data_IF_718626669002
#
_entry.id   IF_718626669002
#
_cell.length_a   1.000
_cell.length_b   1.000
_cell.length_c   1.000
_cell.angle_alpha   90.00
_cell.angle_beta   90.00
_cell.angle_gamma   90.00
#
_symmetry.space_group_name_H-M   'P 1'
#
loop_
_entity.id
_entity.type
_entity.pdbx_description
1 polymer ?
#
# COMPACT_ATOMS: atom_id res chain seq x y z
N UNK A 1 30.91 23.29 7.02
CA UNK A 1 31.40 22.29 6.17
C UNK A 1 30.41 22.16 4.91
N UNK A 2 30.56 22.25 3.84
CA UNK A 2 29.87 21.61 2.70
C UNK A 2 29.90 20.12 2.41
N UNK A 3 28.77 19.77 2.49
CA UNK A 3 28.19 18.50 2.24
C UNK A 3 27.58 18.15 0.35
N UNK A 4 28.46 17.71 0.06
CA UNK A 4 28.54 17.08 -1.51
C UNK A 4 27.16 16.45 -1.66
N UNK A 5 26.60 17.57 -2.88
CA UNK A 5 25.23 17.34 -3.44
C UNK A 5 25.28 15.57 -4.18
N UNK A 6 24.86 14.43 -3.57
CA UNK A 6 24.31 13.35 -4.76
C UNK A 6 23.52 13.98 -5.86
N UNK A 7 23.86 13.39 -7.13
CA UNK A 7 23.63 13.43 -8.56
C UNK A 7 22.10 12.68 -8.67
N UNK A 8 21.18 13.89 -9.29
CA UNK A 8 20.14 13.23 -9.32
C UNK A 8 20.05 12.15 -10.19
N UNK A 9 19.58 10.73 -10.36
CA UNK A 9 19.03 10.19 -11.59
C UNK A 9 18.33 10.57 -12.32
N UNK A 10 18.30 9.96 -13.48
CA UNK A 10 17.65 11.12 -14.67
C UNK A 10 16.32 10.24 -14.79
N UNK A 11 15.80 9.74 -14.11
CA UNK A 11 14.61 8.49 -14.38
C UNK A 11 13.06 9.17 -14.28
N UNK A 12 13.31 10.04 -12.88
CA UNK A 12 12.19 10.39 -12.36
C UNK A 12 11.16 9.68 -11.28
N UNK A 13 11.79 8.23 -10.76
CA UNK A 13 11.73 7.58 -9.88
C UNK A 13 12.09 7.87 -8.69
N UNK A 14 11.16 8.11 -7.35
CA UNK A 14 11.55 8.28 -6.82
C UNK A 14 11.24 7.04 -5.81
N UNK A 15 12.36 6.54 -5.90
CA UNK A 15 12.29 5.32 -5.38
C UNK A 15 13.49 4.68 -4.17
N UNK A 16 13.89 4.71 -2.79
CA UNK A 16 14.69 4.15 -2.16
C UNK A 16 14.94 4.11 -0.51
N UNK A 17 15.64 3.23 0.07
CA UNK A 17 15.22 2.10 1.00
C UNK A 17 13.87 1.62 1.96
N UNK A 18 13.14 2.65 2.14
CA UNK A 18 11.76 2.80 3.01
C UNK A 18 10.85 2.13 1.72
N UNK A 19 11.02 2.57 0.64
CA UNK A 19 9.90 1.92 -0.14
C UNK A 19 9.99 0.74 -0.75
N UNK A 20 11.73 0.44 -0.91
CA UNK A 20 12.34 -0.89 -1.17
C UNK A 20 12.01 -1.33 0.21
N UNK A 21 11.94 -1.14 1.53
CA UNK A 21 11.46 -1.90 2.62
C UNK A 21 9.73 -2.63 3.07
N UNK A 22 9.27 -1.89 2.55
CA UNK A 22 7.53 -1.90 2.14
C UNK A 22 7.54 -2.94 0.84
N UNK A 23 7.75 -2.40 -0.13
CA UNK A 23 7.68 -3.31 -1.26
C UNK A 23 8.26 -4.90 -1.34
N UNK A 24 9.82 -4.74 -0.06
CA UNK A 24 10.67 -6.01 0.23
C UNK A 24 10.20 -6.61 1.33
N UNK A 25 9.28 -6.43 2.50
CA UNK A 25 8.87 -7.18 2.94
C UNK A 25 7.91 -8.01 2.22
N UNK A 26 7.05 -7.26 1.25
CA UNK A 26 6.32 -8.62 0.44
C UNK A 26 7.23 -9.16 -0.56
N UNK A 27 7.98 -8.66 -0.68
CA UNK A 27 8.80 -9.90 -1.92
C UNK A 27 9.95 -10.78 -1.07
N UNK A 28 10.35 -10.25 0.30
CA UNK A 28 11.01 -10.67 1.09
C UNK A 28 10.25 -12.02 2.03
N UNK A 29 9.16 -11.88 2.29
CA UNK A 29 8.22 -12.95 2.27
C UNK A 29 8.31 -14.06 1.29
N UNK A 30 7.88 -13.83 0.07
CA UNK A 30 8.06 -14.38 -1.00
C UNK A 30 9.47 -15.57 -1.34
N UNK A 31 10.69 -14.27 -0.92
CA UNK A 31 12.02 -14.71 -0.79
C UNK A 31 11.96 -15.68 -0.05
N UNK A 32 11.42 -15.83 1.19
CA UNK A 32 11.82 -16.18 2.76
C UNK A 32 10.90 -17.95 2.05
N UNK A 33 9.69 -17.59 1.55
CA UNK A 33 8.74 -18.83 1.16
C UNK A 33 9.61 -19.88 0.22
N UNK A 34 10.33 -18.80 -0.52
CA UNK A 34 10.85 -19.31 -1.90
C UNK A 34 12.15 -20.00 -1.07
N UNK A 35 13.00 -19.70 -0.31
CA UNK A 35 14.09 -20.32 0.76
C UNK A 35 13.62 -21.71 1.85
N UNK A 36 12.53 -21.70 2.33
CA UNK A 36 12.16 -22.59 3.20
C UNK A 36 12.24 -23.75 2.02
N UNK A 37 11.12 -23.37 0.92
CA UNK A 37 10.92 -24.38 0.33
C UNK A 37 12.03 -25.26 -0.23
N UNK A 38 13.08 -24.24 -1.02
CA UNK A 38 14.41 -24.75 -1.31
C UNK A 38 15.43 -25.51 -0.54
N UNK A 39 15.20 -25.23 0.84
CA UNK A 39 16.19 -25.73 2.02
C UNK A 39 15.99 -26.59 2.83
N UNK A 40 14.62 -27.26 2.42
CA UNK A 40 14.59 -28.81 3.06
C UNK A 40 15.14 -29.87 2.70
N UNK A 41 15.83 -29.79 1.14
CA UNK A 41 16.60 -30.94 0.80
C UNK A 41 18.45 -30.22 0.64
N UNK A 42 19.03 -30.72 1.84
CA UNK A 42 20.33 -30.97 1.79
C UNK A 42 21.16 -30.63 3.10
N UNK A 43 21.31 -32.18 3.89
CA UNK A 43 22.07 -32.06 4.91
C UNK A 43 23.97 -32.08 4.43
N UNK A 44 24.60 -31.24 5.52
CA UNK A 44 25.70 -31.26 5.30
C UNK A 44 27.27 -31.48 4.00
N UNK A 45 27.68 -30.43 4.12
CA UNK A 45 29.32 -30.35 3.39
C UNK A 45 29.77 -28.76 3.81
N UNK A 46 31.11 -28.56 3.24
CA UNK A 46 31.79 -27.52 3.36
C UNK A 46 31.63 -25.96 2.44
N UNK A 47 30.75 -26.06 1.30
CA UNK A 47 30.89 -25.30 0.54
C UNK A 47 29.29 -24.99 0.32
N UNK A 48 28.55 -24.64 1.47
CA UNK A 48 27.37 -24.41 1.51
C UNK A 48 27.07 -23.10 0.73
N UNK A 49 28.08 -21.72 0.69
CA UNK A 49 28.03 -20.62 0.13
C UNK A 49 28.29 -20.49 -1.54
N UNK A 50 28.94 -21.54 -2.15
CA UNK A 50 28.74 -22.05 -3.47
C UNK A 50 27.85 -22.58 -4.15
N UNK A 51 27.77 -23.42 -3.12
CA UNK A 51 26.47 -24.24 -3.39
C UNK A 51 24.62 -23.53 -3.48
N UNK A 52 24.81 -22.51 -2.43
CA UNK A 52 23.92 -22.11 -2.55
C UNK A 52 23.80 -20.82 -3.81
N UNK A 53 25.34 -20.10 -4.12
CA UNK A 53 24.93 -19.19 -5.24
C UNK A 53 24.55 -20.33 -6.52
N UNK A 54 25.33 -21.25 -6.87
CA UNK A 54 24.76 -21.87 -7.84
C UNK A 54 23.21 -22.15 -8.18
N UNK A 55 22.44 -22.78 -7.22
CA UNK A 55 21.39 -22.63 -6.47
C UNK A 55 20.34 -21.58 -7.03
N UNK A 56 20.80 -20.36 -6.22
CA UNK A 56 20.65 -19.22 -6.48
C UNK A 56 20.08 -18.75 -7.99
N UNK A 57 21.22 -18.57 -8.91
CA UNK A 57 21.55 -18.23 -10.15
C UNK A 57 20.95 -19.70 -10.86
N UNK A 58 20.65 -20.96 -10.56
CA UNK A 58 19.72 -21.61 -11.43
C UNK A 58 18.64 -21.51 -11.09
N UNK A 59 18.06 -20.92 -10.12
CA UNK A 59 16.59 -20.62 -10.05
C UNK A 59 15.80 -19.64 -10.14
N UNK A 60 16.53 -18.70 -10.73
CA UNK A 60 16.64 -17.45 -11.12
C UNK A 60 16.76 -17.48 -13.02
N UNK A 61 17.18 -18.86 -13.29
CA UNK A 61 17.60 -18.58 -14.72
C UNK A 61 16.05 -19.49 -15.27
N UNK A 62 16.30 -20.96 -14.30
CA UNK A 62 14.53 -21.49 -14.40
C UNK A 62 13.27 -20.89 -14.25
N UNK A 63 13.12 -19.89 -12.81
CA UNK A 63 12.25 -18.80 -13.45
C UNK A 63 12.04 -17.93 -14.20
N UNK A 64 13.24 -17.42 -14.91
CA UNK A 64 13.05 -16.53 -16.18
C UNK A 64 12.65 -16.94 -16.87
N UNK A 65 13.09 -18.70 -17.68
CA UNK A 65 12.59 -19.29 -18.64
C UNK A 65 10.81 -19.22 -17.84
N UNK A 66 10.78 -20.28 -16.87
CA UNK A 66 9.21 -20.58 -16.76
C UNK A 66 8.27 -19.87 -16.59
N UNK A 67 8.54 -18.29 -16.05
CA UNK A 67 7.65 -17.40 -16.00
C UNK A 67 7.80 -16.26 -17.45
N UNK A 68 8.47 -16.52 -17.92
CA UNK A 68 9.21 -15.46 -19.37
C UNK A 68 9.43 -16.16 -20.72
N UNK A 69 10.13 -16.94 -20.89
CA UNK A 69 10.43 -17.46 -22.01
C UNK A 69 9.71 -18.64 -22.65
N UNK A 70 8.93 -19.73 -22.10
CA UNK A 70 8.26 -20.52 -21.45
C UNK A 70 6.77 -20.20 -22.42
N UNK A 71 6.25 -18.84 -21.95
CA UNK A 71 5.48 -18.19 -22.10
C UNK A 71 5.47 -17.79 -23.76
N UNK A 72 6.43 -17.50 -23.83
CA UNK A 72 6.81 -16.81 -25.77
C UNK A 72 6.70 -18.00 -26.50
N UNK A 73 7.48 -19.24 -25.91
CA UNK A 73 7.26 -20.10 -26.58
C UNK A 73 5.90 -20.89 -26.89
N UNK A 74 5.21 -20.96 -26.22
CA UNK A 74 3.78 -21.44 -26.26
C UNK A 74 3.04 -20.23 -26.81
N UNK A 75 2.98 -19.27 -27.17
CA UNK A 75 2.49 -17.78 -27.98
C UNK A 75 3.17 -18.02 -29.69
N UNK A 76 4.23 -18.46 -29.69
CA UNK A 76 4.93 -18.83 -31.04
C UNK A 76 4.41 -19.67 -32.12
N UNK A 77 4.40 -18.69 -33.09
CA UNK A 77 3.97 -19.57 -34.48
C UNK A 77 4.72 -20.81 -34.01
N UNK A 78 4.09 -21.87 -34.70
CA UNK A 78 5.21 -23.40 -35.19
C UNK A 78 5.86 -22.94 -36.32
N UNK A 79 7.26 -23.36 -36.41
CA UNK A 79 7.99 -23.42 -37.18
C UNK A 79 8.37 -22.22 -37.70
N UNK A 80 8.13 -21.52 -36.78
CA UNK A 80 8.83 -19.75 -36.38
C UNK A 80 10.05 -19.53 -35.18
N UNK A 81 11.18 -18.69 -35.65
CA UNK A 81 12.14 -18.36 -34.67
C UNK A 81 11.97 -16.71 -34.07
N UNK A 82 12.66 -16.70 -33.26
CA UNK A 82 12.34 -15.49 -32.82
C UNK A 82 14.22 -15.05 -32.33
N UNK A 83 14.74 -14.59 -33.55
CA UNK A 83 16.37 -14.55 -33.25
C UNK A 83 16.11 -12.77 -32.47
N UNK A 84 17.62 -13.19 -31.96
CA UNK A 84 18.17 -11.81 -31.60
C UNK A 84 17.34 -10.66 -30.29
N UNK A 85 16.04 -11.16 -29.76
CA UNK A 85 15.04 -10.61 -29.40
C UNK A 85 15.11 -11.58 -28.07
N UNK A 86 15.57 -10.64 -26.73
CA UNK A 86 15.66 -10.99 -25.59
C UNK A 86 14.14 -10.66 -24.51
N UNK A 87 13.72 -11.56 -24.01
CA UNK A 87 12.91 -11.28 -23.13
C UNK A 87 12.22 -10.04 -22.39
N UNK A 88 12.49 -8.99 -22.33
CA UNK A 88 12.83 -7.62 -21.69
C UNK A 88 12.21 -6.63 -23.02
N UNK A 89 12.81 -7.40 -24.55
CA UNK A 89 12.50 -6.49 -25.37
C UNK A 89 11.12 -6.87 -25.97
N UNK A 90 10.68 -8.10 -25.84
CA UNK A 90 9.72 -8.81 -25.96
C UNK A 90 8.47 -7.70 -24.98
N UNK A 91 9.02 -7.70 -24.02
CA UNK A 91 7.86 -7.41 -22.64
C UNK A 91 7.79 -5.84 -22.81
N UNK A 92 8.90 -4.99 -23.23
CA UNK A 92 8.97 -3.88 -23.42
C UNK A 92 7.99 -3.21 -24.65
N UNK A 93 8.08 -4.42 -25.76
CA UNK A 93 7.00 -3.74 -26.96
C UNK A 93 5.83 -4.09 -26.49
N UNK A 94 5.43 -5.13 -25.83
CA UNK A 94 3.90 -5.82 -25.64
C UNK A 94 3.41 -4.39 -24.42
N UNK A 95 4.33 -3.60 -23.57
CA UNK A 95 4.16 -2.90 -22.87
C UNK A 95 3.45 -1.47 -23.39
N UNK A 96 4.61 -0.90 -24.49
CA UNK A 96 4.42 0.40 -25.53
C UNK A 96 2.98 -0.15 -26.10
N UNK A 97 2.35 -1.22 -26.84
CA UNK A 97 1.36 -1.71 -27.58
C UNK A 97 0.12 -1.25 -26.12
N UNK A 98 0.25 -1.56 -25.45
CA UNK A 98 -0.89 -0.91 -24.21
C UNK A 98 -1.21 0.10 -23.57
N UNK A 99 0.09 1.13 -23.65
CA UNK A 99 -0.13 2.40 -23.11
C UNK A 99 -1.10 3.42 -23.55
N UNK A 100 -2.17 2.93 -24.30
CA UNK A 100 -3.41 3.71 -24.00
C UNK A 100 -4.16 2.72 -23.44
N UNK A 101 -3.86 2.20 -22.22
CA UNK A 101 -4.65 1.64 -21.44
C UNK A 101 -4.31 1.78 -20.23
N UNK A 102 -3.39 2.53 -19.74
CA UNK A 102 -2.45 2.61 -18.81
C UNK A 102 -3.62 4.07 -18.09
N UNK A 103 -3.87 3.54 -16.38
CA UNK A 103 -4.63 4.26 -15.69
C UNK A 103 -3.46 5.15 -15.53
N UNK A 104 -3.88 6.87 -15.19
CA UNK A 104 -2.50 7.39 -14.36
C UNK A 104 -2.89 7.57 -12.97
N UNK A 105 -1.95 7.47 -12.47
CA UNK A 105 -2.44 7.99 -10.70
C UNK A 105 -1.71 9.47 -10.28
N UNK A 106 -2.66 10.16 -9.35
CA UNK A 106 -1.80 11.23 -8.83
C UNK A 106 -0.72 10.80 -8.73
N UNK A 107 -0.04 11.55 -8.64
CA UNK A 107 1.73 12.10 -7.72
C UNK A 107 1.29 12.47 -6.20
N UNK A 108 2.47 12.33 -5.77
CA UNK A 108 2.42 12.42 -4.44
C UNK A 108 2.51 14.10 -4.26
N UNK A 109 2.72 15.01 -5.02
CA UNK A 109 2.30 16.14 -5.28
C UNK A 109 0.88 16.53 -5.21
N UNK A 110 0.44 16.13 -5.84
CA UNK A 110 -0.84 16.19 -6.65
C UNK A 110 -2.01 16.09 -5.45
N UNK A 111 -1.71 15.00 -4.53
CA UNK A 111 -2.26 14.32 -3.09
C UNK A 111 -1.78 15.20 -2.64
N UNK A 112 -0.85 15.96 -1.83
CA UNK A 112 -0.21 16.85 -1.17
C UNK A 112 -1.10 18.14 -1.28
N UNK A 113 -1.04 18.88 -2.69
CA UNK A 113 -1.60 20.01 -2.89
C UNK A 113 -3.22 19.73 -2.70
N UNK A 114 -4.09 18.66 -2.97
CA UNK A 114 -5.48 18.72 -2.10
C UNK A 114 -5.61 18.29 -1.15
N UNK A 115 -4.76 17.64 -0.05
CA UNK A 115 -4.66 18.16 1.21
C UNK A 115 -4.85 19.43 1.96
N UNK A 116 -3.75 20.22 1.63
CA UNK A 116 -3.64 21.53 1.69
C UNK A 116 -4.63 22.15 1.25
N UNK A 117 -5.22 22.43 0.17
CA UNK A 117 -6.32 23.14 -0.56
C UNK A 117 -7.51 23.18 0.39
N UNK A 118 -7.89 21.37 0.91
CA UNK A 118 -8.94 21.05 1.97
C UNK A 118 -8.64 21.90 3.26
N UNK A 119 -7.34 21.78 3.68
CA UNK A 119 -7.30 21.74 5.06
C UNK A 119 -7.17 23.22 4.79
N UNK A 120 -6.67 24.52 3.83
CA UNK A 120 -6.87 26.34 3.83
C UNK A 120 -8.69 26.76 3.81
N UNK A 121 -8.92 25.68 2.84
CA UNK A 121 -10.71 25.99 2.80
C UNK A 121 -11.43 25.52 3.92
N UNK A 122 -11.50 24.68 4.17
CA UNK A 122 -11.85 24.18 5.73
C UNK A 122 -13.02 22.80 5.04
N UNK A 123 -12.83 22.48 4.01
CA UNK A 123 -13.49 21.32 3.24
C UNK A 123 -13.31 19.82 3.70
N UNK A 124 -14.04 18.95 4.03
CA UNK A 124 -14.12 17.57 3.93
C UNK A 124 -12.88 17.25 3.29
N UNK A 125 -12.30 15.88 3.33
CA UNK A 125 -11.52 15.20 2.59
C UNK A 125 -10.78 13.97 3.38
N UNK A 126 -11.23 12.91 2.93
CA UNK A 126 -10.95 11.66 2.90
C UNK A 126 -9.87 10.80 2.13
N UNK A 127 -8.58 10.60 2.59
CA UNK A 127 -7.58 9.93 2.03
C UNK A 127 -7.62 8.43 2.74
N UNK A 128 -8.10 7.18 1.74
CA UNK A 128 -8.18 5.90 1.90
C UNK A 128 -7.11 5.00 1.41
N UNK A 129 -6.21 4.32 2.15
CA UNK A 129 -5.60 3.43 0.78
C UNK A 129 -5.97 1.64 1.13
N UNK A 130 -5.92 0.54 0.09
CA UNK A 130 -6.22 -0.32 -0.41
C UNK A 130 -4.91 -0.77 -0.39
N UNK A 131 -4.53 -1.70 0.68
CA UNK A 131 -3.24 -2.72 0.60
C UNK A 131 -4.16 -4.27 0.37
N UNK A 132 -3.13 -5.10 0.38
CA UNK A 132 -3.35 -6.72 0.37
C UNK A 132 -4.69 -6.56 1.02
N UNK A 133 -4.38 -6.76 2.60
CA UNK A 133 -5.87 -7.11 3.38
C UNK A 133 -6.75 -6.46 3.26
N UNK A 134 -7.22 -4.91 2.87
CA UNK A 134 -8.31 -4.65 2.27
C UNK A 134 -8.92 -4.86 1.24
N UNK A 135 -8.12 -5.58 0.20
CA UNK A 135 -8.23 -6.01 -1.21
C UNK A 135 -8.62 -7.66 -1.28
N UNK A 136 -8.30 -8.28 -0.21
CA UNK A 136 -8.63 -9.79 0.21
C UNK A 136 -10.09 -9.51 0.88
N UNK A 137 -10.54 -8.70 1.73
CA UNK A 137 -11.56 -8.45 2.76
C UNK A 137 -12.85 -8.27 1.51
N UNK A 138 -12.19 -7.05 0.88
CA UNK A 138 -13.30 -6.70 -0.69
C UNK A 138 -13.52 -7.76 -1.62
N UNK A 139 -12.91 -9.05 -1.80
CA UNK A 139 -12.76 -10.09 -2.69
C UNK A 139 -13.93 -11.39 -2.34
N UNK A 140 -14.17 -11.26 -1.15
CA UNK A 140 -14.75 -12.56 -0.38
C UNK A 140 -16.36 -12.52 -1.28
N UNK A 141 -16.44 -13.48 -2.08
CA UNK A 141 -17.82 -13.80 -2.77
C UNK A 141 -18.00 -12.92 -3.85
N UNK A 142 -17.07 -12.51 -4.88
CA UNK A 142 -16.85 -11.68 -5.59
C UNK A 142 -15.50 -11.90 -6.46
N UNK A 143 -14.60 -11.75 -6.39
CA UNK A 143 -13.64 -12.25 -7.17
C UNK A 143 -13.14 -13.85 -6.39
N UNK A 144 -13.32 -14.00 -5.17
CA UNK A 144 -12.30 -15.25 -4.94
C UNK A 144 -13.27 -15.77 -3.81
N UNK A 145 -13.67 -17.05 -4.12
CA UNK A 145 -14.34 -17.95 -2.79
C UNK A 145 -13.89 -17.65 -1.48
N UNK A 146 -14.69 -17.60 -0.32
CA UNK A 146 -14.59 -17.33 0.75
C UNK A 146 -12.72 -18.31 0.96
N UNK A 147 -12.86 -19.85 1.29
CA UNK A 147 -11.74 -20.54 1.24
C UNK A 147 -10.36 -19.97 1.25
N UNK A 148 -10.45 -19.66 -0.43
CA UNK A 148 -9.42 -19.10 -0.80
C UNK A 148 -8.95 -17.67 -0.69
N UNK A 149 -9.96 -16.58 -0.19
CA UNK A 149 -9.29 -15.24 0.92
C UNK A 149 -9.46 -15.80 2.63
N UNK A 150 -9.63 -17.40 3.16
CA UNK A 150 -9.22 -17.62 3.94
C UNK A 150 -7.40 -18.29 4.39
N UNK A 151 -7.37 -18.88 2.63
CA UNK A 151 -6.12 -19.30 2.62
C UNK A 151 -5.05 -18.34 2.64
N UNK A 152 -5.32 -17.46 1.96
CA UNK A 152 -4.47 -16.47 1.47
C UNK A 152 -4.38 -14.97 2.58
N UNK A 153 -5.14 -14.57 3.22
CA UNK A 153 -5.43 -13.43 3.78
C UNK A 153 -5.24 -14.43 5.65
N UNK A 154 -4.62 -15.11 5.74
CA UNK A 154 -4.46 -15.36 7.27
C UNK A 154 -4.31 -14.86 8.40
N UNK A 155 -3.66 -13.25 7.97
CA UNK A 155 -3.48 -12.09 8.87
C UNK A 155 -4.72 -11.57 8.97
N UNK A 156 -5.97 -12.00 8.09
CA UNK A 156 -6.85 -10.88 8.54
C UNK A 156 -7.33 -10.79 9.45
N UNK A 157 -7.89 -11.92 10.43
CA UNK A 157 -8.28 -11.88 11.84
C UNK A 157 -7.16 -11.03 12.71
N UNK A 158 -5.81 -10.94 12.56
CA UNK A 158 -5.07 -9.81 13.43
C UNK A 158 -5.46 -7.99 12.57
N UNK A 159 -5.54 -8.18 11.52
CA UNK A 159 -5.76 -6.84 10.93
C UNK A 159 -7.82 -6.42 11.32
N UNK A 160 -8.04 -7.26 12.20
CA UNK A 160 -9.50 -6.77 12.79
C UNK A 160 -10.56 -7.51 11.95
N UNK A 161 -10.73 -8.66 10.70
CA UNK A 161 -11.71 -9.03 10.19
C UNK A 161 -11.52 -10.78 10.28
N UNK A 162 -12.50 -11.37 11.10
CA UNK A 162 -12.57 -12.71 11.09
C UNK A 162 -13.30 -13.06 9.73
N UNK A 163 -12.86 -14.12 8.68
CA UNK A 163 -13.31 -14.41 7.56
C UNK A 163 -14.51 -15.53 7.81
N UNK A 164 -15.42 -15.54 7.02
CA UNK A 164 -16.04 -14.84 5.89
C UNK A 164 -17.05 -13.51 6.82
N UNK A 165 -16.77 -12.11 6.87
CA UNK A 165 -17.46 -11.29 6.77
C UNK A 165 -17.67 -10.33 5.26
N UNK A 166 -18.87 -10.31 4.90
CA UNK A 166 -19.46 -10.29 3.35
C UNK A 166 -19.94 -8.42 4.14
N UNK A 167 -20.66 -8.06 5.21
CA UNK A 167 -20.70 -6.60 5.89
C UNK A 167 -20.09 -6.07 5.72
N UNK A 168 -18.50 -6.41 6.53
CA UNK A 168 -17.44 -5.35 6.32
C UNK A 168 -16.42 -5.38 4.79
N UNK A 169 -16.88 -5.94 3.99
CA UNK A 169 -16.43 -6.41 2.27
C UNK A 169 -17.39 -5.13 1.46
N UNK A 170 -18.61 -5.14 2.26
CA UNK A 170 -19.62 -4.15 1.80
C UNK A 170 -19.86 -3.23 2.37
N UNK A 171 -18.70 -2.66 3.88
CA UNK A 171 -18.84 -1.47 4.15
C UNK A 171 -17.70 -0.53 3.82
N UNK A 172 -16.11 -1.24 3.55
CA UNK A 172 -15.22 -1.51 2.42
C UNK A 172 -15.25 -0.88 1.03
N UNK A 173 -16.18 -1.40 0.16
CA UNK A 173 -16.96 -1.18 -1.01
C UNK A 173 -17.55 0.35 -0.51
N UNK A 174 -18.52 0.68 0.46
CA UNK A 174 -19.20 1.87 -0.06
C UNK A 174 -18.26 2.94 0.75
N UNK A 175 -17.20 3.19 1.62
CA UNK A 175 -16.41 3.98 2.12
C UNK A 175 -15.48 4.31 1.11
N UNK A 176 -14.74 3.06 -0.06
CA UNK A 176 -14.26 3.51 -0.89
C UNK A 176 -14.99 4.19 -2.23
N UNK A 177 -15.95 4.14 -2.30
CA UNK A 177 -16.60 4.56 -3.27
C UNK A 177 -16.91 6.46 -2.84
N UNK A 178 -17.38 6.35 -1.74
CA UNK A 178 -17.02 7.46 -1.23
C UNK A 178 -16.30 8.68 -0.94
N UNK A 179 -14.53 8.09 -0.46
CA UNK A 179 -13.45 8.63 -0.40
C UNK A 179 -12.90 9.53 -1.21
N UNK A 180 -12.67 10.72 -0.58
CA UNK A 180 -12.10 11.83 -2.07
C UNK A 180 -10.96 11.03 -2.60
N UNK A 181 -10.05 10.81 -2.08
CA UNK A 181 -8.58 10.18 -2.65
C UNK A 181 -8.11 8.37 -2.30
N UNK A 182 -8.51 7.52 -3.16
CA UNK A 182 -8.37 6.16 -3.02
C UNK A 182 -6.84 5.90 -3.29
N UNK A 183 -5.92 5.52 -2.25
CA UNK A 183 -4.66 4.49 -3.01
C UNK A 183 -4.62 2.96 -3.37
N UNK A 184 -4.19 3.10 -4.26
CA UNK A 184 -4.06 1.16 -4.50
C UNK A 184 -2.95 0.91 -4.81
N UNK A 185 -2.76 -0.62 -4.69
CA UNK A 185 -1.00 -0.98 -5.07
C UNK A 185 -0.74 -0.75 -6.31
N UNK A 186 0.56 -0.39 -6.85
CA UNK A 186 1.16 -0.37 -7.81
C UNK A 186 1.85 -1.43 -8.63
N UNK A 187 2.62 -2.23 -7.42
CA UNK A 187 3.03 -3.38 -7.37
C UNK A 187 2.28 -4.42 -7.93
N UNK A 188 2.63 -5.31 -9.21
CA UNK A 188 2.08 -7.05 -9.82
C UNK A 188 3.05 -7.59 -9.23
N UNK A 189 2.18 -7.74 -8.34
CA UNK A 189 2.01 -8.89 -7.37
C UNK A 189 0.50 -9.60 -7.30
N UNK A 190 -0.21 -10.46 -7.23
CA UNK A 190 -1.29 -11.41 -6.84
C UNK A 190 -2.23 -10.58 -6.01
N UNK A 191 -1.97 -10.43 -4.74
CA UNK A 191 -2.78 -9.60 -4.09
C UNK A 191 -3.01 -7.87 -3.63
N UNK A 192 -2.36 -7.77 -5.01
CA UNK A 192 -1.50 -6.51 -5.31
C UNK A 192 -2.54 -5.42 -6.36
N UNK A 193 -1.78 -5.15 -6.88
CA UNK A 193 -2.04 -4.75 -8.53
C UNK A 193 -3.29 -5.45 -9.37
N UNK A 194 -2.82 -6.75 -9.28
CA UNK A 194 -3.92 -8.06 -10.18
C UNK A 194 -4.90 -8.21 -9.51
N UNK A 195 -4.96 -7.51 -7.97
CA UNK A 195 -6.27 -8.29 -7.70
C UNK A 195 -7.28 -6.63 -7.17
N UNK A 196 -6.75 -5.83 -7.31
CA UNK A 196 -7.10 -4.60 -7.09
C UNK A 196 -7.56 -4.38 -8.56
N UNK A 197 -7.82 -4.20 -9.40
CA UNK A 197 -8.26 -4.03 -10.75
C UNK A 197 -9.39 -5.38 -10.59
N UNK A 198 -9.27 -5.92 -10.20
CA UNK A 198 -10.33 -7.23 -10.34
C UNK A 198 -11.40 -7.23 -10.00
N UNK A 199 -11.11 -7.05 -7.93
CA UNK A 199 -11.88 -6.19 -7.14
C UNK A 199 -12.54 -5.09 -7.24
N UNK A 200 -12.05 -3.82 -7.50
CA UNK A 200 -12.70 -2.62 -8.66
C UNK A 200 -13.57 -2.96 -9.15
N UNK A 201 -13.48 -3.44 -10.13
CA UNK A 201 -14.56 -3.66 -11.41
C UNK A 201 -15.90 -4.45 -10.99
N UNK A 202 -15.28 -6.16 -10.04
CA UNK A 202 -16.63 -6.43 -9.33
C UNK A 202 -17.49 -5.32 -8.38
N UNK A 203 -17.08 -4.07 -8.19
CA UNK A 203 -17.82 -3.51 -6.93
C UNK A 203 -18.29 -2.57 -7.94
N UNK A 204 -18.07 -2.43 -8.78
CA UNK A 204 -18.78 -1.01 -10.41
C UNK A 204 -17.95 -0.21 -9.75
N UNK A 205 -16.44 -0.05 -9.40
CA UNK A 205 -15.90 1.02 -9.37
C UNK A 205 -15.21 1.29 -10.62
N UNK A 206 -14.95 2.33 -11.12
CA UNK A 206 -14.23 1.98 -12.86
C UNK A 206 -12.92 3.30 -12.14
N UNK A 207 -12.05 2.15 -12.08
CA UNK A 207 -10.79 2.67 -11.77
C UNK A 207 -9.94 4.20 -12.72
N UNK A 208 -10.77 4.48 -13.96
CA UNK A 208 -10.82 5.15 -14.83
C UNK A 208 -11.77 6.95 -14.95
N UNK A 209 -12.81 6.17 -13.84
CA UNK A 209 -13.48 7.37 -14.00
C UNK A 209 -13.70 8.42 -12.48
N UNK A 210 -12.26 8.19 -11.89
CA UNK A 210 -11.60 9.13 -11.16
C UNK A 210 -10.14 8.84 -10.76
N UNK A 211 -9.28 9.96 -10.26
CA UNK A 211 -8.09 9.62 -9.94
C UNK A 211 -8.04 8.94 -9.10
N UNK A 212 -6.95 7.96 -8.96
CA UNK A 212 -6.60 7.42 -7.86
C UNK A 212 -5.16 7.30 -7.10
N UNK A 213 -4.76 7.35 -6.49
CA UNK A 213 -3.27 7.41 -5.96
C UNK A 213 -2.35 6.10 -5.66
N UNK A 214 -1.12 6.10 -5.64
CA UNK A 214 -0.41 4.91 -4.99
C UNK A 214 -0.93 4.68 -3.28
N UNK A 215 -1.22 3.45 -3.01
CA UNK A 215 -1.53 2.84 -1.63
C UNK A 215 -0.76 3.35 -0.82
N UNK A 216 0.83 3.95 -1.10
CA UNK A 216 2.09 3.74 -0.20
C UNK A 216 2.20 5.68 -0.78
N UNK A 217 0.89 6.10 -0.88
CA UNK A 217 1.47 7.81 -0.82
C UNK A 217 1.57 8.46 0.70
N UNK A 218 0.96 8.01 1.68
CA UNK A 218 1.67 8.40 3.29
C UNK A 218 3.12 8.59 3.23
N UNK A 219 3.90 7.20 2.81
CA UNK A 219 5.54 7.35 2.46
C UNK A 219 5.91 8.26 1.63
N UNK A 220 5.09 8.54 0.90
CA UNK A 220 5.31 9.34 -0.67
C UNK A 220 5.49 10.81 0.09
N UNK A 221 4.18 11.03 0.86
CA UNK A 221 4.10 12.44 1.76
C UNK A 221 4.95 12.96 2.59
N UNK A 222 5.40 12.05 3.51
CA UNK A 222 6.64 12.28 4.03
C UNK A 222 7.80 12.25 3.40
N UNK A 223 8.13 11.29 2.36
CA UNK A 223 9.79 11.34 1.94
C UNK A 223 9.38 12.51 1.19
N UNK A 224 8.66 13.41 0.21
CA UNK A 224 8.65 14.67 -0.57
C UNK A 224 8.69 15.70 0.95
N UNK A 225 8.79 15.62 2.13
CA UNK A 225 8.09 16.51 2.96
C UNK A 225 7.00 17.26 2.97
N UNK A 226 6.24 16.50 2.52
CA UNK A 226 4.76 17.41 2.37
C UNK A 226 4.28 17.26 3.62
N UNK A 227 4.18 15.79 4.50
CA UNK A 227 3.71 15.06 5.75
C UNK A 227 4.10 16.50 6.60
N UNK A 228 5.37 16.90 6.82
CA UNK A 228 6.09 18.43 7.74
C UNK A 228 5.05 19.57 7.46
N UNK A 229 4.83 19.78 6.38
CA UNK A 229 4.25 20.91 5.47
C UNK A 229 2.52 20.71 6.50
N UNK A 230 1.82 19.61 6.03
CA UNK A 230 0.54 19.25 6.28
C UNK A 230 0.35 19.28 7.74
N UNK A 231 1.40 18.78 8.63
CA UNK A 231 1.23 19.14 9.91
C UNK A 231 1.27 20.57 10.91
N UNK A 232 2.41 21.13 10.30
CA UNK A 232 2.81 22.27 10.81
C UNK A 232 1.50 23.31 11.45
N UNK A 233 1.75 23.61 12.21
CA UNK A 233 0.80 24.96 12.85
C UNK A 233 -0.67 23.89 12.79
N UNK A 234 -1.26 23.44 12.33
CA UNK A 234 -2.53 22.19 12.83
C UNK A 234 -2.84 21.57 13.67
N UNK A 235 -3.58 21.49 14.44
CA UNK A 235 -4.41 20.31 15.33
C UNK A 235 -4.65 19.31 14.62
N UNK A 236 -3.62 18.31 15.13
CA UNK A 236 -3.53 17.06 14.94
C UNK A 236 -4.44 15.93 15.13
N UNK A 237 -5.78 15.16 15.42
CA UNK A 237 -5.91 13.98 16.03
C UNK A 237 -5.08 12.98 15.35
N UNK A 238 -4.46 11.69 16.56
CA UNK A 238 -3.94 10.80 16.40
C UNK A 238 -4.95 9.71 16.42
N UNK A 239 -5.55 8.66 15.60
CA UNK A 239 -6.71 7.86 16.08
C UNK A 239 -5.92 6.46 15.62
N UNK A 240 -5.97 4.85 16.58
CA UNK A 240 -5.10 4.04 16.44
C UNK A 240 -4.38 3.64 17.58
N UNK A 241 -3.99 2.28 18.03
CA UNK A 241 -3.57 1.93 18.92
C UNK A 241 -2.20 2.02 19.43
N UNK A 242 -1.68 2.85 18.44
CA UNK A 242 -0.11 3.38 18.72
C UNK A 242 -0.40 4.84 19.30
N UNK A 243 -1.21 5.49 19.12
CA UNK A 243 -1.98 6.98 19.11
C UNK A 243 -0.62 7.70 20.08
N UNK A 244 -1.26 6.98 21.28
CA UNK A 244 -0.13 7.75 22.54
C UNK A 244 1.73 7.88 21.79
N UNK A 245 1.79 7.08 21.39
CA UNK A 245 3.65 6.83 21.44
C UNK A 245 3.84 7.61 20.18
N UNK A 246 2.60 7.77 19.35
CA UNK A 246 2.84 8.63 17.80
C UNK A 246 2.38 10.01 18.13
N UNK A 247 1.81 10.21 19.38
CA UNK A 247 1.50 11.53 19.95
C UNK A 247 2.74 12.35 20.79
N UNK A 248 3.30 11.27 20.96
CA UNK A 248 4.76 11.77 22.16
C UNK A 248 6.12 11.78 20.99
N UNK A 249 5.90 11.38 20.48
CA UNK A 249 7.05 11.68 18.27
C UNK A 249 6.72 12.74 18.16
N UNK A 250 5.42 12.91 17.62
CA UNK A 250 5.00 14.03 17.22
C UNK A 250 5.27 15.59 17.36
N UNK A 251 4.93 15.29 19.34
CA UNK A 251 5.00 16.52 19.86
C UNK A 251 6.90 16.68 19.93
N UNK A 252 7.35 15.84 19.73
CA UNK A 252 9.00 16.48 19.91
C UNK A 252 9.45 17.05 18.76
N UNK A 253 8.42 16.83 17.94
CA UNK A 253 8.75 17.65 16.31
C UNK A 253 8.05 18.79 16.01
N UNK A 254 7.46 19.21 17.30
CA UNK A 254 6.45 20.69 17.30
C UNK A 254 4.89 20.64 16.84
N UNK A 255 4.44 19.14 16.21
CA UNK A 255 3.35 19.00 15.80
C UNK A 255 2.40 19.43 17.16
N UNK A 256 1.04 20.10 16.89
CA UNK A 256 0.20 20.00 18.04
C UNK A 256 -0.97 19.10 17.47
N UNK A 257 -0.62 18.07 18.51
CA UNK A 257 -1.70 17.20 19.17
C UNK A 257 -2.67 17.21 19.87
N UNK A 258 -4.14 17.34 18.81
CA UNK A 258 -5.57 18.29 19.19
C UNK A 258 -6.03 16.58 20.36
N UNK A 259 -5.61 15.75 20.68
CA UNK A 259 -6.01 14.77 20.74
C UNK A 259 -5.82 13.45 20.62
N UNK A 260 -5.74 12.07 21.22
CA UNK A 260 -6.08 10.34 20.93
C UNK A 260 -7.27 10.06 20.90
N UNK A 261 -7.70 8.74 20.29
CA UNK A 261 -9.10 7.99 20.17
C UNK A 261 -8.03 6.69 19.99
N UNK A 262 -8.01 5.72 21.08
CA UNK A 262 -7.10 4.72 21.50
C UNK A 262 -7.91 4.05 22.52
N UNK A 263 -7.99 2.48 22.51
CA UNK A 263 -7.95 1.13 21.53
C UNK A 263 -9.46 1.64 20.02
N UNK A 264 -8.33 1.03 18.92
CA UNK A 264 -9.10 0.67 17.50
C UNK A 264 -8.85 -1.12 17.51
N UNK A 265 -10.13 -1.92 17.87
CA UNK A 265 -10.05 -3.49 18.10
C UNK A 265 -10.49 -4.08 16.73
N UNK A 266 -9.93 -3.84 15.70
CA UNK A 266 -10.58 -4.25 14.47
C UNK A 266 -11.73 -3.41 14.02
N UNK A 267 -12.58 -4.18 12.96
CA UNK A 267 -13.53 -2.89 12.00
C UNK A 267 -14.96 -2.71 13.09
N UNK A 268 -15.08 -3.46 13.85
CA UNK A 268 -16.72 -3.51 14.84
C UNK A 268 -16.00 -2.11 16.05
N UNK A 269 -14.96 -1.61 15.91
CA UNK A 269 -14.66 -0.24 16.85
C UNK A 269 -14.65 0.89 15.87
N UNK A 270 -14.61 0.77 14.17
CA UNK A 270 -14.61 1.95 13.22
C UNK A 270 -15.76 2.76 14.11
N UNK A 271 -16.88 2.51 13.64
CA UNK A 271 -17.96 3.73 14.06
C UNK A 271 -17.58 4.29 15.40
N UNK A 272 -17.30 3.01 16.18
CA UNK A 272 -16.96 3.88 17.68
C UNK A 272 -15.73 5.14 17.68
N UNK A 273 -14.77 4.99 16.77
CA UNK A 273 -13.90 5.61 17.18
C UNK A 273 -14.11 6.77 16.38
N UNK A 274 -14.98 6.86 15.09
CA UNK A 274 -15.40 8.15 14.52
C UNK A 274 -16.28 8.83 15.37
N UNK A 275 -17.09 8.50 16.12
CA UNK A 275 -17.98 8.76 16.94
C UNK A 275 -17.54 9.62 17.74
N UNK A 276 -16.53 8.71 18.53
CA UNK A 276 -15.51 9.54 19.38
C UNK A 276 -14.98 10.53 19.09
N UNK A 277 -14.07 10.58 18.15
CA UNK A 277 -12.79 11.37 17.37
C UNK A 277 -13.54 12.56 16.93
N UNK A 278 -15.26 12.79 16.77
CA UNK A 278 -15.85 14.13 16.43
C UNK A 278 -15.69 14.88 17.31
N UNK A 279 -15.57 14.66 18.39
CA UNK A 279 -15.68 15.45 19.73
C UNK A 279 -14.32 16.25 19.72
N UNK A 280 -13.55 15.74 19.42
CA UNK A 280 -12.24 16.83 19.27
C UNK A 280 -12.09 17.65 17.89
N UNK A 281 -11.21 19.20 18.60
CA UNK A 281 -11.30 20.26 18.17
C UNK A 281 -9.66 19.94 17.25
N UNK A 282 -10.00 19.59 15.71
CA UNK A 282 -8.99 19.26 15.48
C UNK A 282 -8.88 20.03 13.73
N UNK A 283 -8.38 19.85 12.85
CA UNK A 283 -7.91 20.16 11.47
C UNK A 283 -7.76 19.37 10.94
N UNK A 284 -6.58 18.24 10.75
CA UNK A 284 -6.35 16.97 10.66
C UNK A 284 -6.46 15.97 11.18
N UNK A 285 -6.77 14.76 10.87
CA UNK A 285 -6.49 13.50 11.69
C UNK A 285 -5.69 12.29 10.81
N UNK A 286 -4.86 11.63 11.89
CA UNK A 286 -4.22 10.70 11.14
C UNK A 286 -4.82 9.52 11.67
N UNK A 287 -5.31 8.55 10.40
CA UNK A 287 -5.27 7.19 11.54
C UNK A 287 -4.68 6.30 10.80
N UNK A 288 -4.28 5.30 12.22
CA UNK A 288 -3.45 3.96 12.27
C UNK A 288 -4.25 2.93 12.31
N UNK A 289 -4.51 2.08 12.02
CA UNK A 289 -6.02 1.10 12.90
C UNK A 289 -6.00 -0.10 11.50
N UNK A 290 -5.03 -0.68 10.39
CA UNK A 290 -5.31 -1.61 9.74
C UNK A 290 -6.83 -1.20 8.65
N UNK A 291 -7.10 -2.62 8.76
CA UNK A 291 -8.16 -1.95 7.91
C UNK A 291 -9.66 -1.68 8.35
N UNK A 292 -9.43 -1.34 9.44
CA UNK A 292 -10.45 0.04 9.98
C UNK A 292 -10.34 1.64 10.13
N UNK A 293 -8.87 1.66 9.22
CA UNK A 293 -8.21 2.88 9.16
C UNK A 293 -9.50 3.18 7.34
N UNK A 294 -9.71 2.45 6.94
CA UNK A 294 -10.42 3.23 5.67
C UNK A 294 -11.89 3.62 6.08
N UNK A 295 -12.72 2.79 7.12
CA UNK A 295 -13.82 2.81 7.30
C UNK A 295 -13.92 4.09 7.99
N UNK A 296 -12.94 4.58 9.20
CA UNK A 296 -13.08 5.47 10.06
C UNK A 296 -12.38 6.85 9.09
N UNK A 297 -11.63 7.00 8.47
CA UNK A 297 -10.98 7.75 7.82
C UNK A 297 -12.21 8.51 6.99
N UNK A 298 -12.73 7.39 5.74
CA UNK A 298 -14.14 8.06 5.29
C UNK A 298 -15.10 8.71 5.85
N UNK A 299 -15.75 7.55 7.13
CA UNK A 299 -16.72 8.15 7.87
C UNK A 299 -16.92 9.51 8.78
N UNK A 300 -15.19 9.64 9.59
CA UNK A 300 -14.72 10.89 10.66
C UNK A 300 -14.85 12.18 9.20
N UNK A 301 -14.10 12.05 7.96
CA UNK A 301 -13.83 13.61 7.01
C UNK A 301 -15.48 13.74 6.91
N UNK A 302 -16.65 12.93 6.54
CA UNK A 302 -18.26 13.17 6.03
C UNK A 302 -18.84 13.67 7.45
N UNK A 303 -18.05 13.07 8.57
CA UNK A 303 -19.34 13.81 9.79
C UNK A 303 -18.67 15.10 10.44
N UNK A 304 -17.38 15.17 10.15
CA UNK A 304 -16.82 16.53 10.81
C UNK A 304 -16.31 17.75 10.24
N UNK A 305 -16.13 17.86 8.39
CA UNK A 305 -16.31 17.93 7.75
C UNK A 305 -14.82 18.35 7.37
N UNK A 306 -13.70 17.96 8.01
CA UNK A 306 -11.97 18.09 8.31
C UNK A 306 -11.45 16.95 7.17
N UNK A 307 -10.18 17.01 7.35
CA UNK A 307 -9.14 16.14 6.40
C UNK A 307 -8.91 15.33 7.55
N UNK A 308 -8.89 13.99 6.42
CA UNK A 308 -8.40 12.48 7.70
C UNK A 308 -7.70 11.94 6.55
N UNK A 309 -6.67 10.85 7.01
CA UNK A 309 -5.85 10.63 6.45
C UNK A 309 -5.40 9.02 7.36
N UNK A 310 -5.61 8.03 6.23
CA UNK A 310 -5.38 6.64 6.45
C UNK A 310 -3.56 6.73 6.51
N UNK A 311 -2.97 6.64 7.87
CA UNK A 311 -1.69 7.24 7.96
C UNK A 311 -0.84 5.10 7.66
N UNK A 312 -1.54 4.42 8.38
CA UNK A 312 -0.66 2.90 8.29
C UNK A 312 0.29 3.16 8.72
N UNK A 313 1.35 1.84 8.38
CA UNK A 313 2.47 1.67 9.42
C UNK A 313 3.47 3.10 8.69
N UNK A 314 3.25 4.39 8.66
CA UNK A 314 4.26 5.19 8.53
C UNK A 314 4.36 5.50 10.24
N UNK A 315 2.88 5.30 10.87
CA UNK A 315 3.64 6.02 12.02
C UNK A 315 4.34 5.06 13.25
N UNK A 316 4.92 3.53 12.34
CA UNK A 316 5.29 2.69 12.89
C UNK A 316 6.89 3.66 12.96
N UNK A 317 6.49 3.69 11.65
CA UNK A 317 8.90 4.25 10.83
C UNK A 317 9.23 5.45 11.87
N UNK A 318 7.96 6.47 12.18
CA UNK A 318 7.88 8.31 13.30
C UNK A 318 8.38 7.27 14.09
N UNK A 319 7.45 6.48 15.28
CA UNK A 319 7.65 6.06 16.51
C UNK A 319 9.37 5.66 16.50
N UNK A 320 9.74 4.60 15.13
CA UNK A 320 11.08 4.04 16.01
C UNK A 320 12.41 5.05 15.35
N UNK A 321 12.10 5.98 15.19
CA UNK A 321 12.60 6.75 14.71
C UNK A 321 13.80 6.62 13.38
N UNK A 322 12.97 5.85 12.57
CA UNK A 322 13.60 5.35 11.25
C UNK A 322 12.82 6.37 10.19
N UNK A 323 11.81 6.99 10.63
CA UNK A 323 11.58 8.36 9.79
C UNK A 323 11.73 10.00 10.59
N UNK A 324 12.92 9.84 10.68
CA UNK A 324 12.71 11.53 11.28
C UNK A 324 12.39 12.99 10.71
N UNK A 325 11.19 13.40 11.58
CA UNK A 325 10.57 14.54 10.63
C UNK A 325 11.09 15.86 10.93
#
# INVERSE_FOLDING_TARGET
MRRSKQPLQPDGRYYDEGYDSGHTAGFGHGFETGLVKGGESTAASPNKEEGFQQGYKKGVTDGRYDGGEAIVDRLMPPHCILPDTPLDAIIAAGIAAHQERFVRLMSVEQVADRIALALDQQTPLSVVRLGDGELLAMAQETVMPVEAVRQEGGFLSYAGIEVPNLAVRDQLREAVRRADIVGIPVLRQPNYQLLAGSVLQAHGIDIRSRPFADSLVNYGLYKGGYLQRLLQGRRVLLIGNKADALSSALSGYGVTVAGVVTPVNGVGDASRAAAEAQHHAFDLALVSAGISAVLIAEELARITGKVVIDFGHMADSIIKGEAPF
#
